data_IF_681385602710
#
_entry.id   IF_681385602710
#
_cell.length_a   1.000
_cell.length_b   1.000
_cell.length_c   1.000
_cell.angle_alpha   90.00
_cell.angle_beta   90.00
_cell.angle_gamma   90.00
#
_symmetry.space_group_name_H-M   'P 1'
#
loop_
_entity.id
_entity.type
_entity.pdbx_description
1 polymer ?
#
# COMPACT_ATOMS: atom_id res chain seq x y z
N UNK A 1 22.21 -13.99 21.77
CA UNK A 1 20.05 -13.91 20.52
C UNK A 1 20.66 -14.23 19.66
N UNK A 2 20.48 -14.90 18.91
CA UNK A 2 20.66 -15.45 17.18
C UNK A 2 19.11 -14.81 16.46
N UNK A 3 18.83 -14.33 15.61
CA UNK A 3 18.02 -14.07 15.15
C UNK A 3 18.34 -14.80 13.67
N UNK A 4 16.92 -15.06 13.27
CA UNK A 4 16.90 -16.17 11.87
C UNK A 4 16.69 -14.68 10.77
N UNK A 5 16.64 -13.43 10.92
CA UNK A 5 16.40 -12.18 9.81
C UNK A 5 17.02 -11.36 10.68
N UNK A 6 17.92 -10.61 10.21
CA UNK A 6 18.34 -8.92 10.85
C UNK A 6 17.36 -8.31 11.02
N UNK A 7 17.22 -7.93 12.53
CA UNK A 7 15.60 -6.91 12.96
C UNK A 7 15.72 -5.54 12.36
N UNK A 8 16.57 -4.61 12.20
CA UNK A 8 16.57 -3.75 11.55
C UNK A 8 16.52 -3.41 10.93
N UNK A 9 17.04 -4.19 9.54
CA UNK A 9 16.37 -4.65 7.98
C UNK A 9 14.44 -4.87 7.95
N UNK A 10 14.20 -5.85 8.84
CA UNK A 10 12.63 -5.87 9.06
C UNK A 10 12.09 -4.27 9.33
N UNK A 11 12.43 -3.84 10.23
CA UNK A 11 12.32 -2.65 10.96
C UNK A 11 11.92 -1.40 9.42
N UNK A 12 12.90 -1.39 8.89
CA UNK A 12 13.03 -0.50 7.70
C UNK A 12 12.89 -1.25 6.27
N UNK A 13 12.52 -2.00 6.11
CA UNK A 13 11.73 -2.57 5.12
C UNK A 13 10.08 -2.08 5.33
N UNK A 14 9.63 -2.73 6.58
CA UNK A 14 8.41 -2.03 7.14
C UNK A 14 7.91 -0.61 7.10
N UNK A 15 8.76 -0.02 7.32
CA UNK A 15 8.60 1.62 7.46
C UNK A 15 8.64 1.96 5.62
N UNK A 16 9.70 1.24 4.85
CA UNK A 16 9.39 0.95 3.27
C UNK A 16 8.12 1.01 2.61
N UNK A 17 7.52 -0.01 2.95
CA UNK A 17 6.13 -0.51 2.56
C UNK A 17 4.81 0.85 2.96
N UNK A 18 5.31 1.19 4.45
CA UNK A 18 3.98 2.28 5.12
C UNK A 18 4.36 3.75 3.89
N UNK A 19 5.49 3.63 3.54
CA UNK A 19 5.61 5.01 2.66
C UNK A 19 5.13 4.98 1.43
N UNK A 20 5.35 3.73 1.05
CA UNK A 20 5.02 3.68 -0.60
C UNK A 20 3.58 3.29 -0.66
N UNK A 21 2.93 3.23 0.16
CA UNK A 21 1.52 2.83 0.49
C UNK A 21 0.88 4.51 0.39
N UNK A 22 1.54 4.91 1.26
CA UNK A 22 1.11 6.42 0.72
C UNK A 22 1.08 7.05 -0.06
N UNK A 23 2.43 6.98 -0.37
CA UNK A 23 2.83 7.58 -1.88
C UNK A 23 1.52 6.79 -2.65
N UNK A 24 1.22 6.34 -2.88
CA UNK A 24 0.37 5.56 -3.75
C UNK A 24 -1.38 5.73 -3.57
N UNK A 25 -1.50 6.05 -2.49
CA UNK A 25 -2.51 6.86 -2.27
C UNK A 25 -2.78 8.10 -2.57
N UNK A 26 -1.82 8.74 -2.08
CA UNK A 26 -1.53 10.37 -2.50
C UNK A 26 -1.58 9.93 -3.97
N UNK A 27 -0.76 9.61 -5.16
CA UNK A 27 -1.33 9.65 -6.78
C UNK A 27 -2.31 9.51 -7.01
N UNK A 28 -3.21 8.25 -6.14
CA UNK A 28 -4.37 8.35 -6.81
C UNK A 28 -5.37 9.41 -6.15
N UNK A 29 -5.28 9.99 -5.04
CA UNK A 29 -6.03 11.25 -4.64
C UNK A 29 -5.96 11.81 -5.60
N UNK A 30 -4.67 12.37 -6.02
CA UNK A 30 -4.27 13.63 -6.54
C UNK A 30 -4.33 13.23 -8.49
N UNK A 31 -4.56 12.30 -9.10
CA UNK A 31 -5.18 12.11 -9.96
C UNK A 31 -6.92 11.46 -10.75
N UNK A 32 -7.06 11.29 -9.17
CA UNK A 32 -8.66 11.33 -9.02
C UNK A 32 -9.27 12.29 -9.94
N UNK A 33 -9.28 13.75 -9.81
CA UNK A 33 -10.08 14.73 -10.67
C UNK A 33 -10.15 14.68 -12.17
N UNK A 34 -8.68 14.45 -12.76
CA UNK A 34 -8.60 14.54 -14.13
C UNK A 34 -9.36 13.01 -14.21
N UNK A 35 -9.17 11.83 -14.03
CA UNK A 35 -9.54 10.68 -14.57
C UNK A 35 -10.99 10.63 -14.22
N UNK A 36 -11.78 11.19 -13.35
CA UNK A 36 -13.13 11.19 -13.19
C UNK A 36 -14.03 12.25 -14.10
N UNK A 37 -13.32 13.43 -14.08
CA UNK A 37 -14.15 14.93 -14.58
C UNK A 37 -14.03 14.89 -16.26
N UNK A 38 -13.97 13.74 -17.09
CA UNK A 38 -13.76 13.83 -18.13
C UNK A 38 -15.33 14.35 -18.99
N UNK A 39 -14.63 15.05 -19.65
CA UNK A 39 -16.24 15.74 -20.88
C UNK A 39 -15.97 15.06 -22.03
N UNK A 40 -17.52 15.08 -22.49
CA UNK A 40 -16.93 14.70 -24.17
C UNK A 40 -16.58 15.68 -25.28
N UNK A 41 -15.64 15.15 -25.83
CA UNK A 41 -15.69 15.87 -26.97
C UNK A 41 -15.99 16.46 -28.13
N UNK A 42 -17.24 16.11 -28.30
CA UNK A 42 -18.61 16.70 -29.09
C UNK A 42 -19.76 16.24 -28.55
N UNK A 43 -21.07 16.92 -29.26
CA UNK A 43 -22.27 16.83 -28.51
C UNK A 43 -22.91 15.52 -29.19
N UNK A 44 -22.08 14.53 -29.73
CA UNK A 44 -23.06 13.18 -30.72
C UNK A 44 -23.01 12.42 -29.48
N UNK A 45 -23.65 11.13 -29.55
CA UNK A 45 -23.25 10.18 -28.75
C UNK A 45 -21.79 9.20 -28.49
N UNK A 46 -21.60 8.90 -29.35
CA UNK A 46 -20.46 8.62 -29.66
C UNK A 46 -19.26 9.42 -28.48
N UNK A 47 -19.08 10.55 -28.69
CA UNK A 47 -18.42 11.59 -27.64
C UNK A 47 -19.14 10.92 -26.01
N UNK A 48 -20.28 10.83 -25.70
CA UNK A 48 -20.74 10.42 -24.59
C UNK A 48 -20.38 10.08 -23.89
N UNK A 49 -20.50 8.48 -24.81
CA UNK A 49 -20.28 6.73 -24.64
C UNK A 49 -18.73 7.33 -24.02
N UNK A 50 -17.91 7.61 -25.10
CA UNK A 50 -16.23 7.65 -24.37
C UNK A 50 -15.85 8.22 -23.44
N UNK A 51 -16.47 9.79 -23.59
CA UNK A 51 -15.97 10.48 -21.62
C UNK A 51 -16.46 9.44 -20.34
N UNK A 52 -17.86 8.75 -20.53
CA UNK A 52 -18.48 7.72 -19.89
C UNK A 52 -17.56 6.71 -19.70
N UNK A 53 -16.98 5.69 -20.48
CA UNK A 53 -16.37 4.97 -20.67
C UNK A 53 -14.91 5.31 -19.82
N UNK A 54 -13.92 6.45 -20.45
CA UNK A 54 -12.69 7.15 -19.86
C UNK A 54 -12.66 7.01 -17.88
N UNK A 55 -14.29 8.04 -17.84
CA UNK A 55 -14.29 8.09 -16.77
C UNK A 55 -14.63 6.82 -15.00
N UNK A 56 -15.44 6.06 -15.81
CA UNK A 56 -15.74 4.52 -15.80
C UNK A 56 -14.47 3.39 -15.18
N UNK A 57 -13.12 3.26 -16.45
CA UNK A 57 -11.87 3.09 -16.36
C UNK A 57 -11.07 3.98 -14.77
N UNK A 58 -11.13 5.25 -15.13
CA UNK A 58 -10.51 6.26 -14.12
C UNK A 58 -11.01 5.84 -12.99
N UNK A 59 -12.11 5.92 -12.58
CA UNK A 59 -12.75 5.27 -11.30
C UNK A 59 -12.30 4.08 -10.69
N UNK A 60 -12.17 3.10 -11.84
CA UNK A 60 -12.12 1.65 -11.08
C UNK A 60 -9.96 1.50 -11.46
N UNK A 61 -9.64 2.58 -11.69
CA UNK A 61 -7.97 2.80 -11.49
C UNK A 61 -7.62 3.25 -9.98
N UNK A 62 -8.96 4.43 -9.49
CA UNK A 62 -8.72 4.89 -8.31
C UNK A 62 -8.87 3.81 -7.38
N UNK A 63 -10.08 3.17 -7.63
CA UNK A 63 -10.58 1.87 -6.48
C UNK A 63 -9.41 0.95 -6.45
N UNK A 64 -8.74 0.65 -7.72
CA UNK A 64 -7.93 -0.64 -7.16
C UNK A 64 -7.01 0.32 -6.70
N UNK A 65 -5.99 1.33 -6.95
CA UNK A 65 -5.01 1.83 -6.43
C UNK A 65 -4.87 1.69 -4.83
N UNK A 66 -6.52 2.48 -4.34
CA UNK A 66 -6.49 2.54 -3.40
C UNK A 66 -6.46 0.48 -2.24
N UNK A 67 -7.22 0.50 -2.92
CA UNK A 67 -6.85 -1.18 -2.28
C UNK A 67 -5.40 -1.68 -2.56
N UNK A 68 -5.08 -1.40 -3.03
CA UNK A 68 -3.11 -1.98 -3.26
C UNK A 68 -2.33 -1.08 -1.85
N UNK A 69 -2.54 0.12 -2.29
CA UNK A 69 -2.35 0.71 -1.25
C UNK A 69 -2.70 0.15 0.21
N UNK A 70 -3.95 -0.17 0.45
CA UNK A 70 -4.27 -0.66 1.84
C UNK A 70 -3.39 -2.05 2.01
N UNK A 71 -3.67 -2.82 1.00
CA UNK A 71 -2.94 -4.18 1.15
C UNK A 71 -1.22 -4.19 1.55
N UNK A 72 -0.81 -3.21 1.25
CA UNK A 72 0.76 -2.84 1.44
C UNK A 72 1.03 -2.74 2.93
N UNK A 73 0.21 -1.82 2.97
CA UNK A 73 -0.15 -1.13 4.76
C UNK A 73 -0.11 -2.14 5.39
N UNK A 74 -1.08 -3.22 5.42
CA UNK A 74 -1.33 -4.30 5.96
C UNK A 74 -0.33 -5.52 6.06
N UNK A 75 0.69 -5.54 4.43
CA UNK A 75 1.53 -6.31 4.63
C UNK A 75 3.06 -5.43 5.38
N UNK A 76 3.29 -4.05 5.31
CA UNK A 76 4.12 -3.18 6.38
C UNK A 76 4.08 -3.20 7.69
N UNK A 77 2.58 -3.52 8.29
CA UNK A 77 2.22 -3.63 9.68
C UNK A 77 2.61 -5.49 9.91
N UNK A 78 2.09 -6.56 9.00
CA UNK A 78 2.71 -8.00 8.97
C UNK A 78 4.13 -7.72 9.45
N UNK A 79 4.89 -7.17 8.68
CA UNK A 79 6.71 -6.84 9.01
C UNK A 79 6.76 -7.00 10.00
N UNK A 80 6.17 -5.47 10.80
CA UNK A 80 6.35 -4.93 12.49
C UNK A 80 5.94 -6.00 13.16
N UNK A 81 5.43 -6.36 13.05
CA UNK A 81 4.26 -7.41 13.97
C UNK A 81 5.44 -8.68 13.80
N UNK A 82 6.18 -9.09 12.69
CA UNK A 82 7.29 -10.64 12.97
C UNK A 82 8.47 -9.93 13.40
N UNK A 83 8.81 -8.75 13.04
CA UNK A 83 10.07 -8.24 13.91
C UNK A 83 10.18 -8.31 15.22
N UNK A 84 9.37 -7.67 15.77
CA UNK A 84 8.94 -7.02 17.19
C UNK A 84 8.67 -8.82 17.74
N UNK A 85 7.40 -9.68 16.93
CA UNK A 85 7.70 -11.24 17.87
C UNK A 85 8.92 -12.19 17.87
N UNK A 86 9.68 -11.93 16.76
CA UNK A 86 11.16 -12.60 16.75
C UNK A 86 11.98 -11.59 18.04
N UNK A 87 12.10 -10.58 18.08
CA UNK A 87 12.86 -9.73 18.80
C UNK A 87 12.59 -10.01 20.33
N UNK A 88 11.58 -10.73 21.05
CA UNK A 88 11.15 -10.53 21.72
C UNK A 88 10.96 -12.36 22.06
N UNK A 89 11.13 -12.72 21.36
CA UNK A 89 11.22 -14.44 21.24
C UNK A 89 12.92 -14.89 21.59
N UNK A 90 13.24 -14.25 21.13
CA UNK A 90 15.27 -14.56 21.11
C UNK A 90 15.47 -13.82 22.95
N UNK A 91 14.62 -12.67 23.12
CA UNK A 91 15.07 -12.28 24.36
C UNK A 91 14.57 -13.25 25.12
N UNK A 92 13.46 -13.92 25.17
CA UNK A 92 13.10 -15.08 26.33
C UNK A 92 13.82 -16.15 26.02
N UNK A 93 14.42 -16.61 24.88
CA UNK A 93 15.78 -17.81 24.68
C UNK A 93 16.52 -17.11 25.17
N UNK A 94 16.93 -16.32 25.11
CA UNK A 94 18.88 -15.36 26.03
C UNK A 94 18.19 -15.42 27.72
N UNK A 95 17.21 -15.24 28.33
CA UNK A 95 16.97 -15.13 29.74
C UNK A 95 16.96 -16.69 30.07
N UNK A 96 16.22 -17.74 29.47
CA UNK A 96 16.00 -19.05 29.62
C UNK A 96 17.38 -19.82 29.65
N UNK A 97 18.46 -19.37 29.00
CA UNK A 97 19.71 -19.81 28.24
C UNK A 97 20.25 -19.47 29.56
N UNK A 98 20.12 -18.54 30.60
CA UNK A 98 21.03 -17.42 31.64
C UNK A 98 20.41 -18.22 33.22
N UNK A 99 19.65 -19.14 33.04
CA UNK A 99 19.18 -19.84 34.32
C UNK A 99 19.59 -21.26 34.45
#
# INVERSE_FOLDING_TARGET
MVFAMEPAEVAAASAAQAELAAQTGAGATAGAPTLLGVLPMGADADSAEFAAALAAVGAAYVATAGEHAAQRGLFSDAQSLAGSTTVASEAIRAAAMSL
#
